data_IF_981399126520
#
_entry.id   IF_981399126520
#
_cell.length_a   1.000
_cell.length_b   1.000
_cell.length_c   1.000
_cell.angle_alpha   90.00
_cell.angle_beta   90.00
_cell.angle_gamma   90.00
#
_symmetry.space_group_name_H-M   'P 1'
#
loop_
_entity.id
_entity.type
_entity.pdbx_description
1 polymer ?
#
# COMPACT_ATOMS: atom_id res chain seq x y z
N UNK A 1 -50.77 -1.09 8.17
CA UNK A 1 -49.90 0.15 8.80
C UNK A 1 -48.32 -0.01 8.51
N UNK A 2 -47.61 0.29 7.60
CA UNK A 2 -46.30 0.57 7.72
C UNK A 2 -45.13 1.55 8.90
N UNK A 3 -44.30 0.67 8.73
CA UNK A 3 -43.06 1.57 10.08
C UNK A 3 -41.99 0.82 9.38
N UNK A 4 -41.50 1.43 8.28
CA UNK A 4 -39.73 2.16 8.33
C UNK A 4 -38.68 1.47 9.01
N UNK A 5 -37.54 0.51 8.93
CA UNK A 5 -36.83 0.78 8.56
C UNK A 5 -35.76 2.63 9.10
N UNK A 6 -34.44 1.64 9.34
CA UNK A 6 -33.27 2.38 9.46
C UNK A 6 -32.60 2.05 10.31
N UNK A 7 -31.60 1.48 10.38
CA UNK A 7 -30.06 0.80 11.09
C UNK A 7 -28.96 1.99 10.76
N UNK A 8 -28.85 2.86 12.03
CA UNK A 8 -27.57 3.64 12.04
C UNK A 8 -27.05 3.12 13.27
N UNK A 9 -25.92 2.34 12.29
CA UNK A 9 -24.72 2.19 12.81
C UNK A 9 -23.18 3.22 12.25
N UNK A 10 -23.45 3.97 13.61
CA UNK A 10 -22.53 5.02 14.02
C UNK A 10 -20.99 4.74 14.51
N UNK A 11 -20.37 4.92 13.54
CA UNK A 11 -18.78 5.32 14.39
C UNK A 11 -18.74 5.67 15.37
N UNK A 12 -17.38 4.76 16.09
CA UNK A 12 -16.67 4.91 17.17
C UNK A 12 -15.42 3.68 16.84
N UNK A 13 -14.34 3.97 16.68
CA UNK A 13 -13.20 4.72 17.07
C UNK A 13 -12.47 4.64 18.79
N UNK A 14 -11.29 4.14 18.78
CA UNK A 14 -10.31 4.40 19.81
C UNK A 14 -10.35 3.33 21.11
N UNK A 15 -8.91 2.81 21.00
CA UNK A 15 -8.03 2.50 22.00
C UNK A 15 -8.53 2.01 23.16
N UNK A 16 -7.77 0.74 23.63
CA UNK A 16 -6.71 0.36 24.35
C UNK A 16 -6.46 -1.16 24.64
N UNK A 17 -5.19 -1.40 24.52
CA UNK A 17 -4.63 -2.41 25.38
C UNK A 17 -4.97 -4.16 25.59
N UNK A 18 -4.01 -5.12 25.05
CA UNK A 18 -3.91 -6.00 26.04
C UNK A 18 -2.30 -6.50 25.78
N UNK A 19 -1.62 -6.66 26.64
CA UNK A 19 -0.59 -7.24 26.81
C UNK A 19 -1.38 -8.78 27.12
N UNK A 20 -0.38 -9.71 26.11
CA UNK A 20 -0.55 -10.86 26.54
C UNK A 20 1.23 -11.90 26.75
N UNK A 21 1.72 -11.84 28.61
CA UNK A 21 2.54 -12.62 28.64
C UNK A 21 2.08 -13.91 28.94
N UNK A 22 2.94 -14.74 28.43
CA UNK A 22 2.55 -16.33 28.36
C UNK A 22 4.07 -17.01 27.95
N UNK A 23 4.29 -17.58 28.54
CA UNK A 23 5.70 -18.52 28.76
C UNK A 23 5.13 -19.80 27.76
N UNK A 24 6.29 -20.51 27.31
CA UNK A 24 5.84 -22.10 27.17
C UNK A 24 5.78 -22.59 25.51
N UNK A 25 6.44 -23.60 25.15
CA UNK A 25 7.28 -24.67 25.45
C UNK A 25 8.31 -24.68 24.48
N UNK A 26 9.33 -25.54 23.96
CA UNK A 26 10.48 -26.05 23.08
C UNK A 26 10.02 -26.90 21.87
N UNK A 27 10.61 -26.49 20.93
CA UNK A 27 10.27 -27.36 19.85
C UNK A 27 11.89 -27.45 19.26
N UNK A 28 12.25 -28.47 18.95
CA UNK A 28 13.59 -29.02 18.02
C UNK A 28 12.96 -28.43 16.69
N UNK A 29 13.16 -27.74 15.42
CA UNK A 29 13.41 -28.29 14.03
C UNK A 29 14.83 -27.68 14.00
N UNK A 30 15.38 -29.44 13.70
CA UNK A 30 16.78 -29.26 12.73
C UNK A 30 16.15 -29.02 11.42
N UNK A 31 16.99 -28.36 10.43
CA UNK A 31 17.44 -28.59 8.78
C UNK A 31 16.11 -28.27 8.35
N UNK A 32 15.57 -27.61 8.27
CA UNK A 32 15.12 -27.23 6.71
C UNK A 32 15.39 -25.06 6.11
N UNK A 33 16.02 -25.59 5.31
CA UNK A 33 16.91 -23.84 4.52
C UNK A 33 15.64 -23.09 4.14
N UNK A 34 15.41 -21.99 5.54
CA UNK A 34 14.81 -20.63 5.11
C UNK A 34 15.23 -19.86 3.62
N UNK A 35 14.91 -20.23 2.79
CA UNK A 35 14.98 -19.44 1.59
C UNK A 35 14.49 -18.21 2.37
N UNK A 36 15.40 -17.21 2.49
CA UNK A 36 15.17 -16.14 3.09
C UNK A 36 14.02 -14.84 2.07
N UNK A 37 13.29 -15.08 1.68
CA UNK A 37 12.37 -14.50 0.79
C UNK A 37 13.02 -12.90 1.41
N UNK A 38 13.15 -11.82 0.45
CA UNK A 38 13.44 -10.43 0.80
C UNK A 38 12.45 -10.16 1.82
N UNK A 39 12.72 -9.24 2.86
CA UNK A 39 12.49 -8.38 3.40
C UNK A 39 11.55 -7.54 3.07
N UNK A 40 10.36 -8.11 3.05
CA UNK A 40 9.22 -6.68 2.61
C UNK A 40 7.88 -7.20 2.04
N UNK A 41 8.06 -8.77 1.31
CA UNK A 41 7.31 -9.13 0.72
C UNK A 41 6.06 -10.80 2.13
N UNK A 42 4.44 -10.08 2.10
CA UNK A 42 3.76 -11.00 2.88
C UNK A 42 3.71 -12.38 2.25
N UNK A 43 2.79 -13.44 2.78
CA UNK A 43 2.88 -14.53 2.52
C UNK A 43 1.98 -14.78 1.32
N UNK A 44 1.09 -13.57 0.87
CA UNK A 44 0.39 -13.03 -0.25
C UNK A 44 1.09 -12.60 -1.33
N UNK A 45 2.45 -12.25 -1.57
CA UNK A 45 3.22 -11.27 -2.82
C UNK A 45 3.00 -10.07 -2.39
N UNK A 46 2.32 -9.60 -1.66
CA UNK A 46 2.29 -7.97 -1.46
C UNK A 46 3.39 -7.15 -0.81
N UNK A 47 4.24 -6.65 -1.37
CA UNK A 47 4.83 -5.32 -0.86
C UNK A 47 4.00 -4.70 0.71
N UNK A 48 4.45 -4.87 1.48
CA UNK A 48 3.97 -4.48 2.77
C UNK A 48 3.38 -2.87 2.69
N UNK A 49 3.53 -1.72 1.87
CA UNK A 49 3.54 -0.49 1.53
C UNK A 49 2.94 -0.44 0.10
N UNK A 50 1.92 -0.75 -0.85
CA UNK A 50 1.44 -0.76 -2.30
C UNK A 50 0.37 0.22 -1.89
N UNK A 51 0.86 1.27 -2.99
CA UNK A 51 -0.60 2.61 -2.93
C UNK A 51 -1.66 2.44 -3.32
N UNK A 52 -2.81 2.67 -2.28
CA UNK A 52 -3.96 2.76 -2.82
C UNK A 52 -4.64 3.50 -4.09
N UNK A 53 -5.64 2.13 -4.69
CA UNK A 53 -6.18 3.31 -6.04
C UNK A 53 -6.79 4.93 -5.23
N UNK A 54 -6.51 5.46 -6.39
CA UNK A 54 -6.79 6.72 -5.83
C UNK A 54 -6.19 7.72 -6.32
N UNK A 55 -6.74 9.32 -6.79
CA UNK A 55 -6.15 10.24 -7.16
C UNK A 55 -4.81 10.88 -6.22
N UNK A 56 -3.67 10.87 -6.89
CA UNK A 56 -2.60 11.44 -6.70
C UNK A 56 -1.75 12.71 -7.49
N UNK A 57 -1.10 13.60 -6.55
CA UNK A 57 -0.43 14.45 -7.48
C UNK A 57 0.99 14.60 -7.25
N UNK A 58 1.37 14.54 -8.40
CA UNK A 58 3.13 14.49 -8.92
C UNK A 58 3.91 15.76 -7.98
N UNK A 59 5.01 15.55 -7.57
CA UNK A 59 5.76 17.18 -6.61
C UNK A 59 5.68 18.44 -8.00
N UNK A 60 5.89 17.16 -9.40
CA UNK A 60 5.76 19.06 -10.18
C UNK A 60 4.55 19.44 -10.91
N UNK A 61 3.37 18.69 -10.22
CA UNK A 61 2.00 19.73 -10.22
C UNK A 61 1.18 18.85 -11.08
N UNK A 62 1.61 17.97 -11.92
CA UNK A 62 0.61 16.89 -12.59
C UNK A 62 -0.48 16.24 -12.00
N UNK A 63 -1.70 15.87 -12.12
CA UNK A 63 -2.49 14.83 -11.36
C UNK A 63 -2.90 13.70 -11.78
N UNK A 64 -2.74 12.74 -11.52
CA UNK A 64 -2.50 11.05 -12.07
C UNK A 64 -3.59 10.19 -10.97
N UNK A 65 -4.46 9.27 -11.83
CA UNK A 65 -4.94 8.68 -10.67
C UNK A 65 -4.52 7.42 -11.29
N UNK A 66 -4.16 6.66 -10.05
CA UNK A 66 -3.63 5.10 -9.76
C UNK A 66 -5.10 4.34 -9.86
N UNK A 67 -4.72 3.30 -11.11
CA UNK A 67 -5.77 2.30 -11.48
C UNK A 67 -5.89 0.67 -10.52
N UNK A 68 -4.97 0.59 -10.47
CA UNK A 68 -4.43 -1.06 -10.44
C UNK A 68 -2.85 -1.45 -9.86
N UNK A 69 -2.74 -2.15 -9.54
CA UNK A 69 -1.33 -2.55 -9.39
C UNK A 69 -1.14 -3.85 -10.05
N UNK A 70 0.12 -4.27 -10.83
CA UNK A 70 0.16 -5.00 -11.55
C UNK A 70 1.59 -5.62 -11.35
N UNK A 71 1.72 -7.45 -11.56
CA UNK A 71 3.01 -8.21 -11.27
C UNK A 71 3.54 -8.21 -12.40
N UNK A 72 4.64 -7.50 -12.37
CA UNK A 72 5.69 -7.94 -13.88
C UNK A 72 6.17 -9.53 -13.55
N UNK A 73 5.69 -10.19 -14.72
CA UNK A 73 6.02 -11.49 -14.90
C UNK A 73 7.44 -12.04 -14.89
N UNK A 74 8.35 -11.23 -15.37
CA UNK A 74 10.00 -11.85 -16.03
C UNK A 74 10.39 -11.59 -14.67
N UNK A 75 10.22 -10.46 -13.51
CA UNK A 75 11.25 -9.90 -12.50
C UNK A 75 10.36 -10.43 -11.52
N UNK A 76 9.05 -10.63 -11.23
CA UNK A 76 7.80 -10.73 -9.87
C UNK A 76 8.18 -9.29 -9.47
N UNK A 77 8.42 -8.30 -10.36
CA UNK A 77 8.39 -6.58 -9.22
C UNK A 77 6.87 -6.25 -9.48
N UNK A 78 6.75 -5.68 -8.54
CA UNK A 78 5.33 -5.21 -8.03
C UNK A 78 5.23 -4.03 -9.58
N UNK A 79 4.26 -3.36 -10.05
CA UNK A 79 4.31 -2.03 -11.00
C UNK A 79 2.80 -1.38 -10.18
N UNK A 80 3.11 -0.57 -10.15
CA UNK A 80 1.47 0.32 -10.43
C UNK A 80 1.28 1.15 -11.60
N UNK A 81 0.14 0.77 -11.97
CA UNK A 81 -0.54 1.41 -12.83
C UNK A 81 -1.32 2.56 -13.00
N UNK A 82 -0.94 3.71 -13.41
CA UNK A 82 -1.85 4.44 -13.36
C UNK A 82 -1.96 5.59 -14.73
N UNK A 83 -2.81 6.33 -14.60
CA UNK A 83 -3.31 7.27 -15.63
C UNK A 83 -3.00 8.88 -15.71
N UNK A 84 -2.65 9.61 -16.66
CA UNK A 84 -2.18 10.96 -16.23
C UNK A 84 -3.46 11.64 -16.60
N UNK A 85 -4.06 12.56 -16.09
CA UNK A 85 -5.53 13.05 -16.01
C UNK A 85 -5.65 14.26 -17.23
N UNK A 86 -4.02 14.61 -17.46
CA UNK A 86 -3.98 15.80 -18.82
C UNK A 86 -4.55 14.97 -20.17
N UNK A 87 -3.50 14.50 -19.89
CA UNK A 87 -3.29 13.28 -21.96
C UNK A 87 -4.04 11.92 -21.74
N UNK A 88 -4.80 11.40 -21.05
CA UNK A 88 -5.49 9.79 -20.25
C UNK A 88 -4.31 9.12 -20.74
N UNK A 89 -2.88 9.62 -21.05
CA UNK A 89 -1.30 8.53 -21.11
C UNK A 89 -2.00 7.48 -20.08
N UNK A 90 -1.68 6.07 -19.69
CA UNK A 90 -1.70 5.16 -19.18
C UNK A 90 0.40 4.74 -18.89
N UNK A 91 0.80 4.72 -17.81
CA UNK A 91 1.72 4.41 -17.28
C UNK A 91 1.85 3.08 -16.30
N UNK A 92 3.21 2.62 -16.25
CA UNK A 92 3.62 1.46 -15.74
C UNK A 92 4.95 1.73 -14.58
N UNK A 93 5.01 1.92 -13.59
CA UNK A 93 6.04 1.89 -12.86
C UNK A 93 6.71 0.97 -11.47
N UNK A 94 7.61 0.94 -11.26
CA UNK A 94 7.45 -0.14 -10.17
C UNK A 94 7.11 0.81 -8.44
N UNK A 95 6.62 -0.05 -7.76
CA UNK A 95 5.79 0.49 -6.44
C UNK A 95 7.32 1.19 -5.93
N UNK A 96 8.83 0.63 -5.47
CA UNK A 96 9.49 1.12 -5.08
C UNK A 96 9.60 2.69 -5.55
N UNK A 97 9.86 2.46 -6.34
CA UNK A 97 10.14 3.98 -7.15
C UNK A 97 8.85 4.91 -6.71
N UNK A 98 7.62 4.41 -7.37
CA UNK A 98 6.39 5.39 -6.74
C UNK A 98 6.33 6.25 -5.82
N UNK A 99 6.59 5.27 -4.54
CA UNK A 99 6.55 6.07 -3.28
C UNK A 99 8.18 6.32 -2.68
N UNK A 100 9.03 6.45 -3.67
CA UNK A 100 10.14 7.37 -3.58
C UNK A 100 10.07 8.61 -2.89
N UNK A 101 10.59 8.74 -2.02
CA UNK A 101 10.97 9.93 -1.13
C UNK A 101 12.28 10.92 -2.32
N UNK A 102 11.77 12.31 -2.16
CA UNK A 102 13.15 13.48 -3.13
C UNK A 102 13.08 14.24 -2.23
N UNK A 103 14.64 14.89 -2.71
CA UNK A 103 14.99 15.99 -1.90
C UNK A 103 14.40 17.29 -3.12
N UNK A 104 13.52 18.15 -2.86
CA UNK A 104 12.87 18.74 -4.05
C UNK A 104 13.12 20.77 -2.81
N UNK A 105 13.75 21.46 -3.44
CA UNK A 105 13.93 22.84 -3.30
C UNK A 105 14.70 22.93 -1.65
N UNK A 106 15.17 21.50 -1.41
CA UNK A 106 15.63 21.80 0.12
C UNK A 106 14.63 21.09 1.10
N UNK A 107 13.91 20.54 0.48
CA UNK A 107 12.42 19.81 1.27
C UNK A 107 12.61 18.24 0.71
N UNK A 108 12.23 17.26 1.55
CA UNK A 108 11.76 15.85 1.49
C UNK A 108 10.96 15.96 1.58
N UNK A 109 10.19 15.61 -0.39
CA UNK A 109 8.95 15.30 -0.31
C UNK A 109 8.98 14.16 -1.01
N UNK A 110 7.90 13.64 -0.95
CA UNK A 110 7.19 12.42 -1.56
C UNK A 110 6.82 12.21 -2.97
N UNK A 111 7.03 11.71 -4.15
CA UNK A 111 7.25 11.62 -5.77
C UNK A 111 5.69 11.62 -6.02
N UNK A 112 5.13 11.20 -5.21
CA UNK A 112 3.66 11.20 -5.44
C UNK A 112 2.66 11.52 -4.21
N UNK A 113 1.86 12.67 -3.78
CA UNK A 113 1.34 12.11 -2.96
C UNK A 113 -0.33 12.28 -3.02
N UNK A 114 -1.11 11.39 -2.02
CA UNK A 114 -2.32 11.26 -2.40
C UNK A 114 -3.46 12.39 -2.27
N UNK A 115 -4.59 12.66 -3.17
CA UNK A 115 -5.15 13.76 -3.20
C UNK A 115 -6.49 13.11 -2.51
N UNK A 116 -6.57 13.01 -1.09
CA UNK A 116 -8.18 13.16 -0.67
C UNK A 116 -9.40 13.69 -1.10
N UNK A 117 -9.72 12.96 -1.74
CA UNK A 117 -11.69 13.79 -2.29
C UNK A 117 -12.35 14.08 -1.78
#
# INVERSE_FOLDING_TARGET
MLKYSLSLARLACVKNVIIFVGAGPKSRACGLRAMLAPPGVDIEGVPMQAPAVGRYRHFKGGYYQVLTLALHTETGEQLVIYQSEQDGAVYARPVAMFMEWLEHQGDVVSRFTPVAG
#
